data_IF_407158361424
#
_entry.id   IF_407158361424
#
_cell.length_a   1.000
_cell.length_b   1.000
_cell.length_c   1.000
_cell.angle_alpha   90.00
_cell.angle_beta   90.00
_cell.angle_gamma   90.00
#
_symmetry.space_group_name_H-M   'P 1'
#
loop_
_entity.id
_entity.type
_entity.pdbx_description
1 polymer ?
#
# COMPACT_ATOMS: atom_id res chain seq x y z
N UNK A 1 16.63 -9.85 0.66
CA UNK A 1 15.17 -8.83 -0.35
C UNK A 1 15.23 -8.15 0.51
N UNK A 2 15.21 -6.83 0.47
CA UNK A 2 14.41 -5.65 1.07
C UNK A 2 13.60 -5.20 0.13
N UNK A 3 12.24 -4.93 0.18
CA UNK A 3 11.44 -4.15 -0.61
C UNK A 3 11.35 -2.31 0.23
N UNK A 4 11.36 -2.11 -0.71
CA UNK A 4 11.59 -0.35 -0.65
C UNK A 4 9.71 -0.05 -0.80
N UNK A 5 9.02 0.58 0.41
CA UNK A 5 7.94 0.87 0.22
C UNK A 5 7.98 2.43 0.23
N UNK A 6 6.51 2.99 -0.44
CA UNK A 6 6.37 4.25 -0.69
C UNK A 6 5.16 4.21 0.32
N UNK A 7 4.83 5.63 0.86
CA UNK A 7 3.37 5.41 1.16
C UNK A 7 2.41 6.14 0.16
N UNK A 8 1.49 5.24 0.31
CA UNK A 8 0.55 5.77 -0.64
C UNK A 8 -0.55 6.72 -0.57
N UNK A 9 -1.33 6.25 0.81
CA UNK A 9 -2.50 7.03 1.61
C UNK A 9 -2.42 6.50 3.24
N UNK A 10 -2.12 7.75 3.83
CA UNK A 10 -1.93 7.70 5.61
C UNK A 10 -3.17 8.64 6.02
N UNK A 11 -4.44 7.96 6.70
CA UNK A 11 -5.42 8.76 7.37
C UNK A 11 -5.81 8.25 8.46
N UNK A 12 -6.09 8.90 9.56
CA UNK A 12 -6.10 8.67 10.88
C UNK A 12 -7.77 9.45 11.11
N UNK A 13 -8.39 8.72 11.37
CA UNK A 13 -9.85 9.15 12.21
C UNK A 13 -9.70 9.35 14.15
N UNK A 14 -9.50 10.77 14.00
CA UNK A 14 -9.57 11.04 15.54
C UNK A 14 -10.80 10.32 16.57
N UNK A 15 -11.95 11.00 16.14
CA UNK A 15 -13.18 9.68 16.78
C UNK A 15 -12.75 8.42 17.24
N UNK A 16 -12.32 7.84 16.05
CA UNK A 16 -12.32 6.35 16.18
C UNK A 16 -11.47 5.92 16.41
N UNK A 17 -10.51 6.63 17.00
CA UNK A 17 -8.66 6.43 16.92
C UNK A 17 -7.98 5.39 15.93
N UNK A 18 -8.54 5.15 14.61
CA UNK A 18 -8.42 4.21 13.58
C UNK A 18 -7.58 4.86 12.92
N UNK A 19 -6.17 4.19 12.51
CA UNK A 19 -5.46 4.84 11.25
C UNK A 19 -5.31 4.06 10.35
N UNK A 20 -5.63 4.32 9.01
CA UNK A 20 -5.41 3.20 7.69
C UNK A 20 -4.05 3.99 6.99
N UNK A 21 -3.21 3.04 6.61
CA UNK A 21 -2.14 3.44 5.80
C UNK A 21 -1.68 2.13 4.74
N UNK A 22 -1.84 2.54 3.77
CA UNK A 22 -1.78 2.15 2.30
C UNK A 22 -0.09 2.23 1.81
N UNK A 23 0.55 1.38 2.00
CA UNK A 23 2.40 1.63 1.33
C UNK A 23 2.21 0.68 -0.25
N UNK A 24 2.88 0.73 -0.83
CA UNK A 24 3.55 -0.04 -2.01
C UNK A 24 4.53 -0.01 -2.36
N UNK A 25 5.57 -1.08 -2.78
CA UNK A 25 6.59 -1.91 -3.10
C UNK A 25 6.65 -1.96 -4.63
N UNK A 26 7.77 -1.60 -5.60
CA UNK A 26 8.06 -2.76 -6.53
C UNK A 26 8.34 -3.93 -6.51
N UNK A 27 7.88 -5.10 -7.22
CA UNK A 27 8.46 -6.45 -7.42
C UNK A 27 9.51 -6.49 -8.34
N UNK A 28 10.83 -7.06 -7.97
CA UNK A 28 11.55 -7.21 -8.68
C UNK A 28 11.24 -7.62 -10.35
N UNK A 29 10.46 -9.03 -10.11
CA UNK A 29 9.70 -9.71 -11.04
C UNK A 29 8.69 -8.61 -12.17
N UNK A 30 8.60 -7.20 -11.68
CA UNK A 30 7.67 -6.38 -12.53
C UNK A 30 6.04 -6.45 -11.52
N UNK A 31 5.39 -5.20 -11.34
CA UNK A 31 4.54 -5.18 -10.89
C UNK A 31 4.44 -4.51 -9.41
N UNK A 32 3.54 -4.44 -8.48
CA UNK A 32 3.66 -3.81 -7.64
C UNK A 32 3.12 -4.41 -6.34
N UNK A 33 3.82 -4.22 -5.19
CA UNK A 33 2.81 -5.20 -3.98
C UNK A 33 2.28 -4.21 -3.19
N UNK A 34 0.63 -4.17 -2.97
CA UNK A 34 0.06 -2.84 -2.12
C UNK A 34 -0.03 -3.74 -0.69
N UNK A 35 0.13 -2.45 0.18
CA UNK A 35 -0.05 -2.96 1.63
C UNK A 35 -0.72 -2.29 2.33
N UNK A 36 -2.02 -2.56 2.99
CA UNK A 36 -2.81 -1.65 4.12
C UNK A 36 -2.79 -2.46 4.99
N UNK A 37 -2.33 -1.32 6.03
CA UNK A 37 -2.39 -1.86 7.58
C UNK A 37 -3.53 -0.87 8.09
N UNK A 38 -3.96 -1.82 8.97
CA UNK A 38 -5.22 -1.14 9.95
C UNK A 38 -5.11 -0.44 11.25
N UNK A 39 -4.68 0.30 11.65
CA UNK A 39 -4.30 0.39 13.37
C UNK A 39 -5.71 0.57 13.55
N UNK A 40 -6.11 -0.37 14.50
CA UNK A 40 -6.95 -0.10 15.82
C UNK A 40 -6.39 -0.02 17.24
N UNK A 41 -7.23 0.55 18.42
CA UNK A 41 -6.99 0.58 19.79
C UNK A 41 -6.45 -0.38 20.08
N UNK A 42 -6.82 -1.51 19.76
CA UNK A 42 -7.00 -2.76 20.34
C UNK A 42 -6.09 -4.05 19.00
N UNK A 43 -6.11 -3.84 17.73
CA UNK A 43 -5.34 -4.84 17.38
C UNK A 43 -5.00 -3.86 15.99
N UNK A 44 -3.89 -4.43 15.16
CA UNK A 44 -3.37 -4.67 13.81
C UNK A 44 -4.18 -5.55 12.88
N UNK A 45 -4.41 -5.00 11.86
CA UNK A 45 -4.90 -5.82 10.87
C UNK A 45 -4.29 -5.39 9.56
N UNK A 46 -3.61 -6.49 8.65
CA UNK A 46 -2.88 -6.37 7.35
C UNK A 46 -3.83 -6.64 5.96
N UNK A 47 -3.94 -6.41 5.51
CA UNK A 47 -4.23 -6.67 4.17
C UNK A 47 -3.00 -6.42 2.72
N UNK A 48 -2.59 -7.41 1.80
CA UNK A 48 -1.65 -7.49 0.96
C UNK A 48 -2.31 -8.16 -0.01
N UNK A 49 -1.70 -7.11 -1.21
CA UNK A 49 -1.93 -7.58 -2.74
C UNK A 49 -1.39 -7.45 -4.14
N UNK A 50 -1.23 -8.26 -4.34
CA UNK A 50 0.00 -7.60 -5.58
C UNK A 50 -0.64 -7.62 -6.50
N UNK A 51 -0.08 -6.39 -7.57
CA UNK A 51 -0.73 -6.10 -8.80
C UNK A 51 0.14 -6.42 -10.05
N UNK A 52 0.20 -7.54 -10.64
CA UNK A 52 0.74 -7.99 -11.64
C UNK A 52 0.88 -6.18 -12.73
N UNK A 53 2.06 -6.67 -13.53
CA UNK A 53 2.62 -6.12 -14.43
C UNK A 53 1.47 -5.40 -15.41
N UNK A 54 1.39 -6.56 -16.22
CA UNK A 54 0.28 -6.58 -17.29
C UNK A 54 -1.20 -5.63 -17.37
N UNK A 55 -1.34 -5.44 -16.07
CA UNK A 55 -2.98 -4.82 -14.87
C UNK A 55 -2.25 -3.55 -15.28
N UNK A 56 -0.98 -2.83 -14.87
CA UNK A 56 -0.40 -1.50 -14.92
C UNK A 56 -0.21 -0.79 -16.12
N UNK A 57 0.35 -1.85 -16.61
CA UNK A 57 0.14 -1.92 -18.77
C UNK A 57 -0.65 -0.77 -19.15
N UNK A 58 -0.26 0.44 -19.13
CA UNK A 58 -1.25 1.27 -19.76
C UNK A 58 -2.15 2.04 -19.15
N UNK A 59 -2.21 2.03 -18.19
CA UNK A 59 -3.15 2.89 -16.73
C UNK A 59 -2.00 3.71 -15.94
N UNK A 60 -2.92 4.80 -16.41
CA UNK A 60 -2.01 6.07 -15.64
C UNK A 60 -1.47 6.25 -13.91
N UNK A 61 -1.46 4.84 -14.17
CA UNK A 61 -0.82 4.77 -12.63
C UNK A 61 0.39 4.58 -12.50
N UNK A 62 1.27 6.01 -12.07
CA UNK A 62 2.68 5.88 -12.27
C UNK A 62 2.63 5.62 -10.37
N UNK A 63 3.45 4.37 -9.89
CA UNK A 63 2.90 4.47 -8.66
C UNK A 63 4.30 5.23 -7.83
N UNK A 64 5.58 5.60 -8.56
CA UNK A 64 6.42 6.59 -8.10
C UNK A 64 6.29 8.35 -7.77
N UNK A 65 5.15 8.62 -8.20
CA UNK A 65 5.16 10.03 -8.46
C UNK A 65 3.55 10.48 -7.55
N UNK A 66 4.34 10.48 -6.37
CA UNK A 66 3.55 11.35 -5.68
C UNK A 66 3.88 12.63 -4.76
#
# INVERSE_FOLDING_TARGET
MKLDYVTVEDSYDDTTQIRTMTEQAKLEAGGLLLRTTVYTPHHISLSVCVVPFEEIRGTKFDPVKG
#
